data_IF_364943412972
#
_entry.id   IF_364943412972
#
_cell.length_a   1.000
_cell.length_b   1.000
_cell.length_c   1.000
_cell.angle_alpha   90.00
_cell.angle_beta   90.00
_cell.angle_gamma   90.00
#
_symmetry.space_group_name_H-M   'P 1'
#
loop_
_entity.id
_entity.type
_entity.pdbx_description
1 polymer ?
#
# COMPACT_ATOMS: atom_id res chain seq x y z
N UNK A 1 15.42 -5.78 7.15
CA UNK A 1 15.01 -4.33 7.56
C UNK A 1 14.60 -3.52 6.26
N UNK A 2 13.83 -2.67 6.14
CA UNK A 2 13.58 -1.85 4.14
C UNK A 2 14.31 -1.38 3.76
N UNK A 3 14.95 -0.27 4.56
CA UNK A 3 15.74 1.07 4.08
C UNK A 3 17.32 0.44 4.01
N UNK A 4 17.79 1.26 3.62
CA UNK A 4 19.88 0.88 3.48
C UNK A 4 19.92 1.52 5.15
N UNK A 5 19.36 2.30 5.09
CA UNK A 5 19.92 2.93 6.95
C UNK A 5 19.12 2.60 8.09
N UNK A 6 19.01 2.07 9.46
CA UNK A 6 18.54 2.71 10.01
C UNK A 6 17.68 3.61 10.72
N UNK A 7 18.01 4.70 9.89
CA UNK A 7 17.25 5.69 10.52
C UNK A 7 15.96 6.16 10.84
N UNK A 8 15.38 5.48 9.87
CA UNK A 8 13.58 5.90 9.64
C UNK A 8 13.38 4.87 11.10
N UNK A 9 13.73 3.87 11.41
CA UNK A 9 12.80 2.73 11.64
C UNK A 9 13.42 2.54 13.00
N UNK A 10 14.67 3.02 13.66
CA UNK A 10 14.94 2.41 14.76
C UNK A 10 15.79 3.92 15.44
N UNK A 11 16.17 3.85 16.80
CA UNK A 11 17.00 4.92 17.35
C UNK A 11 18.34 4.54 17.04
N UNK A 12 19.05 4.44 16.19
CA UNK A 12 20.41 4.48 15.63
C UNK A 12 21.19 5.93 15.90
N UNK A 13 20.47 6.90 15.52
CA UNK A 13 20.92 8.49 15.70
C UNK A 13 21.16 9.05 17.03
N UNK A 14 20.05 8.07 18.23
CA UNK A 14 20.99 8.23 19.60
C UNK A 14 21.36 7.25 20.39
N UNK A 15 21.78 6.29 19.93
CA UNK A 15 22.80 5.72 20.52
C UNK A 15 24.14 5.61 19.92
N UNK A 16 23.78 5.76 18.04
CA UNK A 16 24.76 5.51 17.80
C UNK A 16 25.11 6.47 16.33
N UNK A 17 25.15 7.99 16.97
CA UNK A 17 25.32 9.27 15.82
C UNK A 17 25.80 8.46 14.46
N UNK A 18 27.19 8.25 15.09
CA UNK A 18 28.07 8.15 13.86
C UNK A 18 27.91 7.03 12.71
N UNK A 19 27.33 5.59 12.99
CA UNK A 19 26.47 4.69 11.96
C UNK A 19 25.57 5.29 11.38
N UNK A 20 24.79 6.22 12.12
CA UNK A 20 23.63 6.18 11.37
C UNK A 20 23.37 6.69 10.10
N UNK A 21 23.74 6.85 9.16
CA UNK A 21 24.05 7.19 7.62
C UNK A 21 24.97 5.73 7.48
N UNK A 22 25.26 5.08 8.13
CA UNK A 22 26.45 3.54 7.69
C UNK A 22 25.09 2.69 6.63
N UNK A 23 25.20 2.21 5.72
CA UNK A 23 24.51 0.90 5.30
C UNK A 23 24.26 -0.29 6.31
N UNK A 24 22.77 -0.60 6.73
CA UNK A 24 22.73 -1.53 7.99
C UNK A 24 23.01 -2.40 7.78
N UNK A 25 23.45 -3.36 6.15
CA UNK A 25 24.43 -4.54 6.33
C UNK A 25 25.52 -4.97 6.76
N UNK A 26 26.58 -3.71 6.80
CA UNK A 26 27.85 -3.14 7.72
C UNK A 26 27.56 -3.59 8.99
N UNK A 27 26.49 -3.53 9.82
CA UNK A 27 26.62 -3.26 11.28
C UNK A 27 26.53 -4.21 11.37
N UNK A 28 27.49 -4.41 13.00
CA UNK A 28 27.45 -6.31 13.25
C UNK A 28 26.17 -6.01 14.49
N UNK A 29 25.67 -7.37 14.36
CA UNK A 29 24.60 -8.26 15.34
C UNK A 29 24.47 -7.36 16.34
N UNK A 30 25.61 -7.31 17.31
CA UNK A 30 25.88 -6.88 19.04
C UNK A 30 25.69 -5.47 19.20
N UNK A 31 25.30 -4.50 17.68
CA UNK A 31 25.06 -3.06 17.75
C UNK A 31 23.46 -3.16 17.57
N UNK A 32 23.11 -4.12 16.53
CA UNK A 32 21.88 -4.49 15.93
C UNK A 32 20.80 -4.25 17.27
N UNK A 33 21.25 -5.49 17.58
CA UNK A 33 19.95 -6.09 19.27
C UNK A 33 20.21 -5.12 20.04
N UNK A 34 20.70 -3.84 20.00
CA UNK A 34 20.80 -2.81 20.89
C UNK A 34 19.68 -1.80 20.89
N UNK A 35 19.43 -2.04 18.92
CA UNK A 35 18.55 -0.82 18.90
C UNK A 35 16.85 -0.85 19.50
N UNK A 36 16.23 0.07 19.54
CA UNK A 36 14.74 0.05 19.36
C UNK A 36 14.17 0.17 18.26
N UNK A 37 13.29 -0.49 18.08
CA UNK A 37 13.12 -0.53 16.18
C UNK A 37 11.56 -0.12 16.22
N UNK A 38 10.68 -0.05 17.64
CA UNK A 38 9.68 0.24 18.07
C UNK A 38 9.38 1.65 18.15
N UNK A 39 9.76 2.74 18.79
CA UNK A 39 9.35 3.95 18.93
C UNK A 39 8.98 4.98 18.22
N UNK A 40 10.03 5.35 17.21
CA UNK A 40 9.65 5.25 15.54
C UNK A 40 8.21 5.57 15.43
N UNK A 41 7.58 4.44 15.33
CA UNK A 41 6.26 4.42 14.86
C UNK A 41 4.88 5.25 15.84
N UNK A 42 5.63 5.46 17.21
CA UNK A 42 4.36 6.31 17.44
C UNK A 42 4.98 7.69 17.26
N UNK A 43 6.29 8.06 17.44
CA UNK A 43 6.96 9.44 17.49
C UNK A 43 6.46 10.11 15.59
N UNK A 44 6.59 8.77 14.65
CA UNK A 44 6.03 9.48 13.43
C UNK A 44 5.13 8.33 12.93
N UNK A 45 4.08 8.50 12.78
CA UNK A 45 3.28 7.62 12.54
C UNK A 45 3.25 7.31 10.93
N UNK A 46 3.78 6.07 10.57
CA UNK A 46 4.18 5.86 9.07
C UNK A 46 2.69 5.96 7.82
N UNK A 47 1.23 6.39 8.49
CA UNK A 47 0.18 6.31 7.70
C UNK A 47 -0.73 7.12 8.22
N UNK A 48 -1.15 7.85 6.76
CA UNK A 48 -2.56 8.92 7.17
C UNK A 48 -3.22 7.80 7.61
N UNK A 49 -4.10 8.69 8.81
CA UNK A 49 -5.15 7.81 9.62
C UNK A 49 -5.19 6.61 10.36
N UNK A 50 -4.15 6.41 10.87
CA UNK A 50 -3.76 5.45 12.21
C UNK A 50 -4.74 5.41 12.95
N UNK A 51 -5.50 4.74 13.31
CA UNK A 51 -6.30 4.96 14.53
C UNK A 51 -5.34 4.77 15.87
N UNK A 52 -5.92 5.26 16.81
CA UNK A 52 -5.20 5.15 18.32
C UNK A 52 -4.78 3.88 18.49
N UNK A 53 -3.41 3.50 18.92
CA UNK A 53 -3.67 2.49 19.76
C UNK A 53 -3.77 2.34 21.19
N UNK A 54 -4.13 1.03 21.97
CA UNK A 54 -4.24 1.13 23.40
C UNK A 54 -3.15 1.56 23.98
N UNK A 55 -3.17 1.93 25.41
CA UNK A 55 -2.16 2.53 26.06
C UNK A 55 -0.98 0.84 26.04
N UNK A 56 -1.67 -0.37 26.26
CA UNK A 56 -0.96 -1.48 26.58
C UNK A 56 -0.43 -1.83 24.91
N UNK A 57 -0.61 -1.18 24.03
CA UNK A 57 -0.30 -1.99 22.31
C UNK A 57 0.83 -0.82 22.18
N UNK A 58 0.43 0.81 22.64
CA UNK A 58 1.13 1.32 22.79
C UNK A 58 2.88 0.74 23.70
N UNK A 59 2.40 0.47 24.65
CA UNK A 59 3.94 0.40 25.04
C UNK A 59 4.66 -1.11 24.52
N UNK A 60 3.90 -1.95 23.92
CA UNK A 60 4.25 -2.99 23.32
C UNK A 60 5.45 -1.81 22.03
N UNK A 61 4.09 -1.98 21.42
CA UNK A 61 5.02 -1.14 19.68
C UNK A 61 5.86 -0.22 20.53
N UNK A 62 5.98 0.23 21.57
CA UNK A 62 7.38 1.41 21.73
C UNK A 62 8.39 0.28 22.21
N UNK A 63 8.58 -0.53 22.15
CA UNK A 63 9.53 -1.82 22.76
C UNK A 63 9.79 -2.57 22.01
N UNK A 64 9.76 -2.59 20.82
CA UNK A 64 10.16 -3.40 19.96
C UNK A 64 11.67 -3.54 19.32
N UNK A 65 12.42 -4.50 19.30
CA UNK A 65 13.98 -4.76 18.79
C UNK A 65 13.81 -5.00 17.31
N UNK A 66 15.03 -5.15 16.74
CA UNK A 66 15.38 -5.70 15.11
C UNK A 66 14.96 -7.62 15.47
N UNK A 67 14.64 -8.30 14.68
CA UNK A 67 14.32 -9.29 14.84
C UNK A 67 14.95 -10.24 13.46
N UNK A 68 15.78 -11.33 13.80
CA UNK A 68 16.21 -12.40 13.10
C UNK A 68 15.85 -12.70 12.46
N UNK A 69 15.91 -13.09 10.80
CA UNK A 69 14.92 -13.83 9.78
C UNK A 69 15.03 -15.14 10.50
N UNK A 70 16.29 -16.15 11.41
CA UNK A 70 15.72 -17.55 12.27
C UNK A 70 14.20 -17.06 12.66
N UNK A 71 14.38 -15.95 13.76
CA UNK A 71 13.63 -15.61 15.12
C UNK A 71 11.93 -16.14 14.13
N UNK A 72 12.35 -14.90 12.64
CA UNK A 72 11.05 -14.52 12.19
C UNK A 72 10.34 -15.64 11.19
N UNK A 73 10.89 -16.73 11.28
CA UNK A 73 10.68 -17.75 10.55
C UNK A 73 9.90 -18.83 10.96
N UNK A 74 10.67 -18.96 12.29
CA UNK A 74 10.18 -19.97 13.28
C UNK A 74 9.07 -19.30 14.13
N UNK A 75 8.51 -18.36 14.09
CA UNK A 75 7.17 -17.57 14.29
C UNK A 75 6.40 -18.08 13.29
N UNK A 76 6.74 -17.92 11.90
CA UNK A 76 5.55 -17.90 10.95
C UNK A 76 5.80 -19.80 10.93
N UNK A 77 6.41 -20.37 11.00
CA UNK A 77 6.11 -22.07 10.59
C UNK A 77 5.23 -22.35 11.95
N UNK A 78 5.41 -21.77 13.14
CA UNK A 78 4.64 -21.92 14.74
C UNK A 78 3.12 -21.47 14.07
N UNK A 79 3.08 -20.47 13.90
CA UNK A 79 1.68 -19.78 12.95
C UNK A 79 1.37 -20.55 11.65
N UNK A 80 1.41 -21.78 11.09
CA UNK A 80 1.32 -21.87 10.27
C UNK A 80 1.18 -21.07 8.73
N UNK A 81 2.00 -19.94 9.01
CA UNK A 81 1.99 -19.15 7.56
C UNK A 81 3.00 -18.85 6.95
N UNK A 82 2.61 -18.71 5.49
CA UNK A 82 3.41 -18.59 4.61
C UNK A 82 4.28 -16.94 4.40
N UNK A 83 5.62 -16.84 4.64
CA UNK A 83 6.44 -15.83 4.52
C UNK A 83 7.14 -15.71 3.36
N UNK A 84 6.95 -14.33 2.48
CA UNK A 84 7.62 -13.59 1.92
C UNK A 84 8.54 -12.53 2.22
N UNK A 85 9.79 -12.36 1.90
CA UNK A 85 10.85 -11.67 2.05
C UNK A 85 11.66 -10.93 1.02
N UNK A 86 12.04 -10.11 0.90
CA UNK A 86 12.99 -9.28 -0.26
C UNK A 86 14.78 -9.56 0.32
N UNK A 87 15.71 -10.19 -0.53
CA UNK A 87 16.59 -10.41 -0.67
C UNK A 87 17.19 -9.45 -1.03
N UNK A 88 18.24 -8.64 -0.16
CA UNK A 88 19.22 -7.33 -1.01
C UNK A 88 20.50 -7.84 -1.01
N UNK A 89 21.59 -7.87 -1.93
CA UNK A 89 22.94 -8.40 -1.93
C UNK A 89 23.45 -7.12 -1.14
N UNK A 90 24.50 -7.45 -0.44
CA UNK A 90 24.92 -6.60 0.74
C UNK A 90 26.27 -5.87 -0.42
N UNK A 91 26.43 -4.82 0.30
CA UNK A 91 27.47 -4.09 -0.91
C UNK A 91 28.75 -4.46 -0.58
N UNK A 92 29.22 -4.04 -1.61
CA UNK A 92 30.71 -4.80 -1.95
C UNK A 92 31.84 -4.89 -0.70
N UNK A 93 31.81 -3.77 0.40
CA UNK A 93 32.46 -4.51 1.76
C UNK A 93 32.22 -5.24 2.08
N UNK A 94 31.14 -6.14 1.77
CA UNK A 94 30.18 -6.91 2.89
C UNK A 94 31.23 -8.12 2.61
N UNK A 95 31.54 -8.98 3.85
CA UNK A 95 32.48 -10.44 3.81
C UNK A 95 31.11 -11.15 3.13
N UNK A 96 30.40 -11.10 3.13
CA UNK A 96 28.79 -12.10 2.71
C UNK A 96 28.69 -11.29 1.25
N UNK A 97 29.36 -10.90 0.63
CA UNK A 97 28.54 -10.13 -0.62
C UNK A 97 28.42 -11.05 -2.03
N UNK A 98 29.15 -11.98 -1.49
CA UNK A 98 29.33 -13.26 -2.67
C UNK A 98 28.40 -14.28 -2.43
N UNK A 99 28.27 -14.44 -1.09
CA UNK A 99 27.21 -15.91 0.02
C UNK A 99 26.21 -15.71 0.29
N UNK A 100 25.31 -14.28 0.31
CA UNK A 100 24.25 -13.81 1.19
C UNK A 100 23.16 -14.86 0.66
N UNK A 101 23.18 -15.43 -0.63
CA UNK A 101 21.83 -16.38 -0.86
C UNK A 101 22.16 -17.74 -0.01
N UNK A 102 23.12 -18.03 -0.05
CA UNK A 102 23.78 -19.09 0.86
C UNK A 102 23.62 -19.01 2.64
N UNK A 103 24.13 -17.41 2.65
CA UNK A 103 23.86 -17.28 4.22
C UNK A 103 22.56 -16.96 4.48
N UNK A 104 21.67 -16.93 3.45
CA UNK A 104 19.55 -16.86 3.94
C UNK A 104 19.54 -18.45 3.52
N UNK A 105 20.39 -19.37 2.94
CA UNK A 105 19.52 -20.63 3.23
C UNK A 105 19.96 -21.24 4.67
N UNK A 106 21.11 -20.71 4.74
CA UNK A 106 21.86 -21.83 6.18
C UNK A 106 20.59 -20.96 7.59
N UNK A 107 20.21 -19.73 7.70
CA UNK A 107 19.10 -19.09 8.19
C UNK A 107 17.95 -19.90 8.31
N UNK A 108 17.39 -20.20 6.87
CA UNK A 108 16.15 -20.95 7.01
C UNK A 108 16.64 -22.41 7.42
N UNK A 109 17.11 -22.96 7.05
CA UNK A 109 17.91 -24.56 7.34
C UNK A 109 17.36 -24.51 9.28
N UNK A 110 18.39 -23.63 9.29
CA UNK A 110 18.65 -23.23 11.01
C UNK A 110 17.00 -23.25 11.75
N UNK A 111 16.07 -22.47 10.93
CA UNK A 111 14.64 -22.18 11.09
C UNK A 111 14.14 -23.65 11.30
N UNK A 112 14.33 -24.61 10.72
CA UNK A 112 13.74 -25.70 10.87
C UNK A 112 12.10 -25.35 9.82
N UNK A 113 11.95 -23.94 9.33
CA UNK A 113 10.43 -23.60 8.59
C UNK A 113 10.14 -25.25 8.12
N UNK A 114 8.74 -25.07 7.53
CA UNK A 114 8.08 -26.13 6.77
C UNK A 114 8.37 -25.40 5.32
N UNK A 115 9.62 -25.84 4.13
CA UNK A 115 9.61 -25.47 3.34
C UNK A 115 8.12 -25.24 2.34
N UNK A 116 7.25 -25.22 2.16
CA UNK A 116 6.24 -24.44 1.32
C UNK A 116 5.40 -23.79 2.05
N UNK A 117 5.93 -23.44 3.48
CA UNK A 117 5.39 -21.49 3.64
C UNK A 117 6.57 -20.74 3.40
N UNK A 118 7.55 -21.28 2.62
CA UNK A 118 8.80 -19.88 1.86
C UNK A 118 8.26 -19.49 0.69
N UNK A 119 7.82 -18.73 0.64
CA UNK A 119 7.82 -17.82 -1.02
C UNK A 119 9.00 -16.72 -1.07
N UNK A 120 9.85 -18.09 -2.26
CA UNK A 120 11.11 -17.23 -2.50
C UNK A 120 11.01 -16.78 -3.78
N UNK A 121 11.46 -15.10 -3.47
CA UNK A 121 11.26 -13.80 -4.51
C UNK A 121 12.18 -13.63 -5.62
N UNK A 122 13.72 -14.54 -4.55
CA UNK A 122 14.41 -13.76 -5.73
C UNK A 122 15.02 -14.90 -6.84
N UNK A 123 15.47 -14.04 -7.86
CA UNK A 123 15.81 -14.25 -9.30
C UNK A 123 17.26 -14.72 -8.98
N UNK A 124 18.08 -14.38 -8.27
CA UNK A 124 19.81 -14.55 -8.20
C UNK A 124 19.72 -16.17 -7.50
N UNK A 125 19.99 -17.22 -8.61
CA UNK A 125 20.42 -18.33 -8.02
C UNK A 125 19.37 -19.39 -8.12
N UNK A 126 18.35 -18.94 -8.81
CA UNK A 126 16.94 -19.68 -8.46
C UNK A 126 17.15 -21.31 -9.11
N UNK A 127 17.58 -21.69 -10.18
CA UNK A 127 17.80 -22.79 -10.45
C UNK A 127 18.57 -23.76 -9.59
N UNK A 128 19.67 -23.06 -8.90
CA UNK A 128 20.10 -23.85 -8.08
C UNK A 128 19.50 -23.65 -6.68
N UNK A 129 18.37 -22.94 -6.08
CA UNK A 129 17.92 -22.77 -5.10
C UNK A 129 17.02 -23.58 -5.39
N UNK A 130 16.05 -23.63 -6.81
CA UNK A 130 15.20 -24.97 -6.20
C UNK A 130 15.40 -26.08 -6.45
N UNK A 131 16.82 -26.11 -7.33
CA UNK A 131 17.57 -27.70 -7.19
C UNK A 131 17.28 -28.84 -5.77
N UNK A 132 18.13 -27.80 -5.17
CA UNK A 132 18.18 -27.94 -3.58
C UNK A 132 16.66 -27.70 -2.68
N UNK A 133 16.32 -26.99 -2.60
CA UNK A 133 14.97 -26.49 -2.07
C UNK A 133 13.61 -26.23 -2.76
N UNK A 134 13.17 -27.65 -3.28
CA UNK A 134 12.02 -27.67 -4.43
C UNK A 134 10.83 -27.39 -3.64
N UNK A 135 10.73 -27.30 -2.26
CA UNK A 135 9.38 -27.36 -1.46
C UNK A 135 9.28 -25.91 -1.59
N UNK A 136 10.38 -25.10 -1.97
CA UNK A 136 9.87 -23.61 -1.80
C UNK A 136 8.64 -22.67 -2.99
N UNK A 137 7.77 -22.29 -2.84
CA UNK A 137 7.05 -21.80 -3.50
C UNK A 137 7.68 -20.53 -4.43
N UNK A 138 8.07 -21.21 -5.62
CA UNK A 138 9.13 -19.87 -6.42
C UNK A 138 7.96 -19.02 -6.95
N UNK A 139 8.34 -17.35 -6.32
CA UNK A 139 7.70 -16.80 -6.41
C UNK A 139 8.13 -15.34 -7.35
N UNK A 140 7.80 -14.87 -8.51
CA UNK A 140 7.98 -14.14 -9.04
C UNK A 140 7.65 -12.54 -9.18
N UNK A 141 8.76 -11.27 -9.04
CA UNK A 141 8.16 -9.93 -8.74
C UNK A 141 7.88 -9.82 -9.85
N UNK A 142 7.10 -10.01 -11.40
CA UNK A 142 7.01 -9.26 -12.49
C UNK A 142 6.40 -10.41 -13.38
N UNK A 143 5.37 -9.75 -14.47
CA UNK A 143 4.74 -10.24 -15.32
C UNK A 143 5.57 -11.00 -16.48
N UNK A 144 4.92 -12.37 -17.16
CA UNK A 144 5.38 -13.25 -17.25
C UNK A 144 4.78 -13.70 -18.38
N UNK A 145 5.22 -14.33 -19.57
CA UNK A 145 4.52 -15.37 -20.64
C UNK A 145 4.71 -16.64 -19.55
N UNK A 146 2.89 -17.19 -19.98
CA UNK A 146 3.05 -18.86 -19.29
C UNK A 146 4.32 -20.06 -19.38
N UNK A 147 4.84 -19.72 -20.50
CA UNK A 147 5.66 -20.66 -20.80
C UNK A 147 6.75 -20.45 -20.03
N UNK A 148 7.16 -19.15 -19.94
CA UNK A 148 8.80 -18.81 -18.77
C UNK A 148 8.26 -18.96 -17.66
N UNK A 149 7.14 -18.95 -17.27
CA UNK A 149 6.99 -19.17 -15.46
C UNK A 149 6.38 -20.41 -14.93
N UNK A 150 5.88 -21.81 -15.95
CA UNK A 150 5.68 -22.98 -16.09
C UNK A 150 7.39 -23.30 -16.04
N UNK A 151 8.16 -23.10 -16.93
CA UNK A 151 9.73 -23.53 -16.82
C UNK A 151 10.67 -23.03 -16.25
N UNK A 152 10.23 -22.24 -15.46
CA UNK A 152 11.05 -22.04 -14.05
C UNK A 152 10.30 -22.17 -13.24
N UNK A 153 9.30 -22.61 -12.99
CA UNK A 153 8.56 -23.69 -11.37
C UNK A 153 8.11 -22.73 -11.05
N UNK A 154 7.33 -21.48 -11.69
CA UNK A 154 6.86 -20.54 -10.62
C UNK A 154 5.30 -20.86 -10.73
N UNK A 155 4.92 -20.72 -9.42
CA UNK A 155 3.63 -21.08 -8.79
C UNK A 155 2.74 -19.73 -8.13
N UNK A 156 3.20 -18.63 -7.95
CA UNK A 156 3.08 -17.13 -7.65
C UNK A 156 3.62 -16.49 -8.29
N UNK A 157 2.93 -15.13 -8.59
CA UNK A 157 2.98 -13.19 -8.87
C UNK A 157 3.16 -12.90 -8.07
N UNK A 158 4.26 -11.86 -7.37
CA UNK A 158 4.00 -10.82 -6.61
C UNK A 158 4.16 -9.58 -7.24
N UNK A 159 2.93 -8.97 -7.65
CA UNK A 159 3.39 -7.69 -8.74
C UNK A 159 2.31 -6.43 -7.96
N UNK A 160 3.30 -4.98 -8.55
CA UNK A 160 2.69 -3.90 -7.59
C UNK A 160 1.13 -4.27 -8.51
N UNK A 161 0.56 -3.10 -7.70
CA UNK A 161 -0.71 -2.73 -7.51
C UNK A 161 -1.30 -2.29 -9.14
N UNK A 162 -0.34 -1.31 -9.44
CA UNK A 162 -0.71 -0.52 -10.72
C UNK A 162 -0.36 -1.11 -12.14
N UNK A 163 0.16 -2.62 -11.75
CA UNK A 163 0.26 -3.54 -12.83
C UNK A 163 -1.18 -4.71 -13.03
N UNK A 164 -1.94 -4.55 -11.88
CA UNK A 164 -3.32 -4.93 -12.11
C UNK A 164 -4.20 -5.61 -13.70
N UNK A 165 -4.46 -6.63 -13.69
CA UNK A 165 -5.24 -6.47 -14.90
C UNK A 165 -6.08 -7.98 -14.94
N UNK A 166 -6.95 -8.22 -15.32
CA UNK A 166 -8.22 -8.71 -15.12
C UNK A 166 -8.32 -10.07 -15.85
N UNK A 167 -7.67 -9.82 -17.18
CA UNK A 167 -7.51 -11.09 -18.20
C UNK A 167 -6.01 -11.49 -17.77
N UNK A 168 -5.34 -11.23 -17.40
CA UNK A 168 -3.69 -11.69 -17.23
C UNK A 168 -3.96 -12.80 -15.95
N UNK A 169 -4.69 -11.57 -14.69
CA UNK A 169 -4.71 -12.47 -13.64
C UNK A 169 -5.53 -13.77 -13.71
N UNK A 170 -6.50 -14.10 -15.15
CA UNK A 170 -7.29 -14.98 -15.58
C UNK A 170 -6.92 -15.66 -15.78
N UNK A 171 -5.79 -15.49 -17.14
CA UNK A 171 -4.60 -16.60 -17.59
C UNK A 171 -3.60 -17.13 -16.84
N UNK A 172 -3.08 -16.41 -15.83
CA UNK A 172 -2.22 -16.89 -15.43
C UNK A 172 -2.72 -17.85 -14.08
N UNK A 173 -4.11 -17.76 -13.58
CA UNK A 173 -4.80 -18.70 -12.86
C UNK A 173 -5.20 -20.08 -13.62
N UNK A 174 -5.81 -20.12 -14.82
CA UNK A 174 -5.91 -20.97 -16.05
C UNK A 174 -4.45 -21.94 -15.90
N UNK A 175 -3.48 -21.76 -15.45
CA UNK A 175 -2.29 -22.10 -15.55
C UNK A 175 -1.57 -22.49 -14.12
N UNK A 176 -2.57 -22.74 -12.87
CA UNK A 176 -2.33 -22.83 -11.59
C UNK A 176 -1.16 -22.08 -10.82
N UNK A 177 -1.05 -20.53 -11.32
CA UNK A 177 -0.15 -19.30 -11.05
C UNK A 177 -1.28 -18.77 -10.00
N UNK A 178 -1.07 -18.32 -9.14
CA UNK A 178 -1.55 -17.09 -8.01
C UNK A 178 -1.35 -15.76 -8.24
N UNK A 179 -2.02 -14.94 -8.43
CA UNK A 179 -1.23 -13.44 -7.74
C UNK A 179 -1.85 -12.57 -7.16
N UNK A 180 -0.94 -11.89 -6.56
CA UNK A 180 -0.64 -11.22 -4.85
C UNK A 180 -0.41 -9.92 -5.54
N UNK A 181 -1.07 -8.76 -4.96
CA UNK A 181 -0.86 -7.78 -5.35
C UNK A 181 -0.45 -7.10 -4.24
N UNK A 182 0.67 -5.88 -4.56
CA UNK A 182 0.99 -4.96 -3.47
C UNK A 182 1.67 -3.51 -4.21
N UNK A 183 1.14 -2.34 -3.09
CA UNK A 183 0.53 -2.45 -1.94
C UNK A 183 -0.89 -1.74 -1.93
N UNK A 184 -2.07 -3.13 -0.98
CA UNK A 184 -3.12 -2.33 -1.39
C UNK A 184 -4.16 -2.09 0.09
N UNK A 185 -3.87 -0.64 0.25
CA UNK A 185 -4.27 -0.49 1.79
C UNK A 185 -5.51 0.17 1.40
N UNK A 186 -6.15 0.86 0.41
CA UNK A 186 -7.27 1.04 0.41
C UNK A 186 -8.49 0.26 0.41
N UNK A 187 -9.53 0.49 1.11
CA UNK A 187 -10.98 -0.63 0.35
C UNK A 187 -11.21 -0.04 -0.51
N UNK A 188 -11.62 0.94 -1.49
CA UNK A 188 -11.70 0.80 -3.29
C UNK A 188 -10.89 0.22 -3.81
N UNK A 189 -9.65 0.20 -3.43
CA UNK A 189 -8.67 -0.33 -4.18
C UNK A 189 -8.50 -1.76 -3.99
N UNK A 190 -8.07 -2.24 -2.67
CA UNK A 190 -8.70 -3.62 -2.19
C UNK A 190 -10.09 -4.30 -3.14
N UNK A 191 -11.22 -3.44 -3.35
CA UNK A 191 -12.54 -3.94 -4.06
C UNK A 191 -12.57 -4.15 -5.09
N UNK A 192 -11.14 -3.76 -6.22
CA UNK A 192 -11.01 -3.15 -7.74
C UNK A 192 -10.17 -4.89 -7.58
N UNK A 193 -8.83 -5.07 -6.76
CA UNK A 193 -8.51 -6.33 -6.95
C UNK A 193 -8.82 -7.43 -6.44
N UNK A 194 -10.07 -7.36 -5.63
CA UNK A 194 -11.30 -8.76 -5.63
C UNK A 194 -11.86 -8.83 -6.90
N UNK A 195 -12.53 -7.84 -7.39
CA UNK A 195 -13.27 -7.38 -9.06
C UNK A 195 -12.46 -8.16 -9.86
N UNK A 196 -11.24 -8.48 -9.55
CA UNK A 196 -10.02 -8.32 -11.18
C UNK A 196 -9.65 -9.42 -11.13
N UNK A 197 -9.99 -10.51 -9.65
CA UNK A 197 -9.40 -11.94 -9.36
C UNK A 197 -8.18 -11.99 -8.77
N UNK A 198 -7.92 -10.95 -7.63
CA UNK A 198 -6.39 -11.75 -6.96
C UNK A 198 -6.58 -12.49 -6.34
N UNK A 199 -5.98 -13.07 -6.27
CA UNK A 199 -5.89 -13.98 -5.28
C UNK A 199 -5.56 -13.80 -3.81
N UNK A 200 -4.74 -13.10 -3.82
CA UNK A 200 -4.55 -12.10 -2.39
C UNK A 200 -3.63 -11.15 -2.86
N UNK A 201 -3.51 -10.05 -1.35
CA UNK A 201 -3.36 -8.98 -1.65
C UNK A 201 -2.08 -8.61 -0.28
N UNK A 202 -0.91 -7.77 -0.45
CA UNK A 202 -0.22 -6.95 0.72
C UNK A 202 -0.54 -5.96 1.05
N UNK A 203 -0.65 -5.76 2.52
CA UNK A 203 -1.52 -4.40 3.03
C UNK A 203 -1.16 -3.97 4.34
N UNK A 204 -0.91 -2.83 4.45
CA UNK A 204 -0.66 -2.40 6.09
C UNK A 204 -2.19 -2.13 6.67
N UNK A 205 -3.01 -2.23 6.05
CA UNK A 205 -4.31 -2.20 6.59
C UNK A 205 -5.29 -3.34 6.87
N UNK A 206 -4.42 -4.46 7.25
CA UNK A 206 -5.17 -5.75 7.13
C UNK A 206 -6.35 -5.78 7.88
N UNK A 207 -6.53 -4.64 9.44
CA UNK A 207 -7.17 -4.74 10.56
C UNK A 207 -8.34 -4.20 9.88
N UNK A 208 -8.59 -3.43 8.93
CA UNK A 208 -9.29 -2.82 8.65
C UNK A 208 -9.80 -3.62 7.27
N UNK A 209 -8.93 -4.01 6.29
CA UNK A 209 -9.17 -5.08 4.63
C UNK A 209 -10.35 -6.02 5.17
N UNK A 210 -9.75 -6.55 6.33
CA UNK A 210 -10.12 -8.14 6.71
C UNK A 210 -11.49 -8.47 7.32
N UNK A 211 -12.23 -6.85 7.46
CA UNK A 211 -13.92 -7.02 8.36
C UNK A 211 -14.51 -7.08 6.63
N UNK A 212 -14.17 -6.67 5.83
CA UNK A 212 -14.83 -6.46 4.14
C UNK A 212 -14.86 -7.78 3.78
N UNK A 213 -16.42 -7.87 3.90
CA UNK A 213 -17.16 -8.86 3.49
C UNK A 213 -17.54 -8.96 1.45
N UNK A 214 -17.19 -7.73 1.29
CA UNK A 214 -18.19 -7.50 -0.02
C UNK A 214 -17.00 -5.98 -1.08
N UNK A 215 -17.10 -6.50 -2.09
CA UNK A 215 -16.29 -4.63 -2.46
C UNK A 215 -17.52 -3.76 -2.64
N UNK A 216 -16.29 -2.89 -2.06
CA UNK A 216 -17.34 -1.26 -1.76
C UNK A 216 -18.13 -0.55 -3.18
N UNK A 217 -17.78 -1.16 -4.26
CA UNK A 217 -18.50 -0.92 -5.10
C UNK A 217 -19.45 -1.47 -6.21
N UNK A 218 -19.88 -2.39 -5.73
CA UNK A 218 -20.76 -3.20 -6.67
C UNK A 218 -22.18 -3.06 -6.84
N UNK A 219 -22.18 -2.01 -7.42
CA UNK A 219 -23.44 -1.20 -8.11
C UNK A 219 -24.10 -2.38 -8.71
N UNK A 220 -25.22 -3.18 -8.41
CA UNK A 220 -25.94 -3.92 -9.90
C UNK A 220 -26.25 -2.99 -11.11
N UNK A 221 -26.36 -2.72 -12.11
CA UNK A 221 -26.86 -2.12 -13.61
C UNK A 221 -28.14 -0.97 -12.74
N UNK A 222 -29.29 -1.56 -12.16
CA UNK A 222 -30.08 -1.00 -11.61
C UNK A 222 -29.87 0.14 -10.31
N UNK A 223 -29.12 -0.19 -9.62
CA UNK A 223 -28.39 0.75 -8.34
C UNK A 223 -27.99 2.08 -9.20
N UNK A 224 -26.78 2.10 -10.20
CA UNK A 224 -25.74 2.37 -10.81
C UNK A 224 -27.03 3.52 -11.43
N UNK A 225 -28.00 2.93 -12.09
CA UNK A 225 -28.77 3.64 -12.86
C UNK A 225 -29.35 4.95 -11.85
N UNK A 226 -30.11 3.79 -10.93
CA UNK A 226 -31.04 4.73 -9.88
C UNK A 226 -30.08 5.92 -9.23
N UNK A 227 -28.84 5.59 -8.61
CA UNK A 227 -28.37 6.60 -8.92
C UNK A 227 -27.41 8.00 -10.02
N UNK A 228 -27.56 7.72 -10.93
CA UNK A 228 -27.48 8.73 -11.82
C UNK A 228 -28.93 9.39 -12.05
N UNK A 229 -29.61 9.10 -11.93
CA UNK A 229 -31.24 9.82 -12.28
C UNK A 229 -31.04 10.32 -11.18
N UNK A 230 -30.94 9.69 -9.87
CA UNK A 230 -31.57 10.92 -9.06
C UNK A 230 -30.16 11.88 -8.63
N UNK A 231 -29.09 11.87 -9.07
CA UNK A 231 -28.15 13.20 -9.15
C UNK A 231 -28.20 14.12 -10.15
N UNK A 232 -28.82 13.34 -11.40
CA UNK A 232 -29.48 14.51 -12.23
C UNK A 232 -30.56 15.27 -12.15
N UNK A 233 -31.79 14.48 -11.31
CA UNK A 233 -32.43 15.51 -10.64
C UNK A 233 -32.67 16.38 -9.75
N UNK A 234 -31.38 15.28 -8.45
CA UNK A 234 -31.02 16.80 -7.79
C UNK A 234 -30.30 18.01 -8.38
N UNK A 235 -29.43 17.69 -9.61
CA UNK A 235 -28.39 18.96 -10.42
C UNK A 235 -29.77 19.71 -11.09
N UNK A 236 -30.86 19.38 -11.77
CA UNK A 236 -31.98 20.21 -12.30
C UNK A 236 -32.23 20.21 -11.28
N UNK A 237 -32.87 20.19 -10.04
CA UNK A 237 -33.68 20.91 -8.96
C UNK A 237 -32.53 22.56 -8.53
N UNK A 238 -31.01 22.08 -8.57
CA UNK A 238 -30.22 23.11 -7.83
C UNK A 238 -30.30 23.80 -8.83
N UNK A 239 -30.24 23.66 -10.35
CA UNK A 239 -29.90 24.89 -11.13
C UNK A 239 -31.59 25.52 -11.58
N UNK A 240 -32.70 25.14 -11.42
CA UNK A 240 -34.24 25.64 -11.56
C UNK A 240 -34.22 26.24 -9.97
N UNK A 241 -33.23 25.80 -8.87
CA UNK A 241 -33.55 26.67 -7.95
C UNK A 241 -32.37 28.10 -7.79
N UNK A 242 -30.99 28.03 -8.45
CA UNK A 242 -30.75 29.21 -8.74
C UNK A 242 -31.25 30.41 -9.79
N UNK A 243 -32.18 29.68 -10.53
CA UNK A 243 -32.30 30.51 -11.69
C UNK A 243 -33.54 31.10 -11.03
N UNK A 244 -34.64 30.55 -10.49
CA UNK A 244 -35.55 30.99 -9.45
C UNK A 244 -35.09 32.28 -8.44
N UNK A 245 -34.04 32.08 -7.80
CA UNK A 245 -33.68 32.87 -6.77
C UNK A 245 -32.38 33.77 -7.66
N UNK A 246 -31.94 33.91 -8.75
CA UNK A 246 -31.50 34.92 -9.64
C UNK A 246 -32.63 36.01 -10.00
N UNK A 247 -33.80 34.92 -10.58
CA UNK A 247 -34.90 35.94 -11.29
C UNK A 247 -35.35 36.96 -10.16
N UNK A 248 -35.34 36.52 -8.84
CA UNK A 248 -36.08 36.79 -7.77
C UNK A 248 -35.25 38.38 -7.33
N UNK A 249 -34.12 38.21 -7.58
CA UNK A 249 -33.27 39.29 -7.16
C UNK A 249 -33.31 40.53 -8.15
N UNK A 250 -32.80 39.56 -10.03
CA UNK A 250 -33.30 40.79 -10.72
C UNK A 250 -34.62 41.29 -10.87
N UNK A 251 -36.07 40.82 -10.50
CA UNK A 251 -37.06 41.48 -10.67
C UNK A 251 -37.04 41.70 -8.71
N UNK A 252 -35.99 42.78 -8.56
CA UNK A 252 -36.15 43.24 -7.24
C UNK A 252 -37.33 43.61 -6.52
N UNK A 253 -37.92 43.85 -5.48
CA UNK A 253 -39.23 44.47 -4.67
C UNK A 253 -39.82 45.11 -5.58
N UNK A 254 -40.66 45.47 -6.56
CA UNK A 254 -41.00 46.70 -7.06
C UNK A 254 -41.81 47.16 -5.35
N UNK A 255 -41.97 46.88 -4.25
CA UNK A 255 -42.84 47.28 -2.91
C UNK A 255 -41.82 48.45 -2.30
N UNK A 256 -41.87 49.43 -3.05
CA UNK A 256 -42.25 51.31 -3.02
C UNK A 256 -42.09 52.00 -3.73
N UNK A 257 -43.07 52.55 -3.54
CA UNK A 257 -42.56 53.83 -4.42
C UNK A 257 -41.59 54.58 -3.86
N UNK A 258 -40.78 55.24 -4.57
CA UNK A 258 -40.05 56.51 -4.12
C UNK A 258 -41.13 57.69 -4.48
N UNK A 259 -41.47 58.49 -3.68
CA UNK A 259 -42.17 59.92 -3.86
C UNK A 259 -41.16 60.84 -4.95
N UNK A 260 -41.11 60.78 -5.65
CA UNK A 260 -40.90 62.06 -7.03
C UNK A 260 -40.92 63.36 -6.11
N UNK A 261 -40.49 63.81 -5.58
CA UNK A 261 -40.32 65.57 -5.67
C UNK A 261 -38.78 65.95 -6.28
N UNK A 262 -38.84 66.45 -7.27
CA UNK A 262 -38.27 67.66 -8.07
C UNK A 262 -37.05 68.20 -7.47
N UNK A 263 -35.78 68.30 -7.89
CA UNK A 263 -35.18 69.73 -8.98
C UNK A 263 -34.05 69.14 -9.24
N UNK A 264 -33.00 70.31 -9.93
CA UNK A 264 -31.84 70.52 -10.73
C UNK A 264 -30.42 70.34 -10.23
N UNK A 265 -29.38 69.14 -11.06
CA UNK A 265 -29.03 69.95 -11.79
C UNK A 265 -27.92 69.46 -12.32
N UNK A 266 -27.65 68.98 -13.42
CA UNK A 266 -26.52 67.96 -14.22
C UNK A 266 -25.56 68.24 -14.15
N UNK A 267 -24.76 67.37 -14.36
CA UNK A 267 -23.44 67.21 -14.86
C UNK A 267 -22.63 65.84 -15.65
N UNK A 268 -22.85 66.17 -17.02
CA UNK A 268 -21.95 64.84 -17.59
C UNK A 268 -20.32 64.49 -16.95
N UNK A 269 -20.30 63.04 -17.53
CA UNK A 269 -19.11 62.43 -17.41
C UNK A 269 -19.27 61.56 -18.32
N UNK A 270 -18.65 61.81 -19.66
CA UNK A 270 -18.20 60.70 -20.36
C UNK A 270 -17.53 59.77 -20.17
N UNK A 271 -16.83 58.24 -20.22
CA UNK A 271 -15.43 57.68 -20.39
C UNK A 271 -15.47 57.21 -21.74
N UNK A 272 -14.39 57.47 -22.52
CA UNK A 272 -13.98 56.97 -23.56
C UNK A 272 -13.50 56.18 -23.29
N UNK A 273 -13.45 55.14 -24.38
CA UNK A 273 -12.37 54.08 -24.34
C UNK A 273 -11.36 54.95 -25.16
N UNK A 274 -9.73 54.48 -24.92
CA UNK A 274 -8.89 53.59 -25.54
C UNK A 274 -7.98 52.55 -24.67
#
# INVERSE_FOLDING_TARGET
MHDTTLKRTTNVNEIFPQFSNMNAALLPWDMLENLNAGKWFIQKPPFSNMGSLSSTDQQTATNQSIYKLVDFLRLADRANKTVIFDLYRPPPDHPHQYTWINQTLDAINEAAIDPKLVLWLSNDLRDEVYSLYPGFQQTQGYKDSIQHLVHNHIVKLNLPYSAMNQQDIRTYAAANITTNLYVVSEPWLFSLAWCSGAHSVTTNSVHSLKRMKEPMFLMTPAEYNLMWILTDGASAFLILLIFVLHWWRERGFSCCPESNEVSDSGLYNTFKTE
#
